data_IF_599398747131
#
_entry.id   IF_599398747131
#
_cell.length_a   1.000
_cell.length_b   1.000
_cell.length_c   1.000
_cell.angle_alpha   90.00
_cell.angle_beta   90.00
_cell.angle_gamma   90.00
#
_symmetry.space_group_name_H-M   'P 1'
#
loop_
_entity.id
_entity.type
_entity.pdbx_description
1 polymer ?
#
# COMPACT_ATOMS: atom_id res chain seq x y z
N UNK A 1 6.52 -11.85 -19.06
CA UNK A 1 7.27 -10.93 -18.81
C UNK A 1 7.07 -9.67 -18.30
N UNK A 2 6.46 -8.88 -18.68
CA UNK A 2 5.82 -7.79 -18.57
C UNK A 2 5.26 -7.07 -17.30
N UNK A 3 4.64 -8.41 -16.42
CA UNK A 3 4.37 -7.92 -15.10
C UNK A 3 5.19 -7.60 -14.21
N UNK A 4 6.19 -8.90 -14.45
CA UNK A 4 7.64 -8.20 -13.30
C UNK A 4 7.78 -7.25 -13.59
N UNK A 5 8.53 -6.61 -14.76
CA UNK A 5 8.65 -5.40 -15.62
C UNK A 5 7.73 -4.21 -14.63
N UNK A 6 6.75 -4.43 -14.45
CA UNK A 6 5.81 -3.08 -14.18
C UNK A 6 6.02 -3.37 -12.51
N UNK A 7 5.63 -4.62 -11.75
CA UNK A 7 6.21 -4.67 -10.19
C UNK A 7 7.54 -3.89 -10.02
N UNK A 8 8.51 -4.59 -10.69
CA UNK A 8 10.10 -4.37 -10.47
C UNK A 8 9.87 -2.22 -10.23
N UNK A 9 9.21 -1.81 -11.34
CA UNK A 9 9.30 -0.11 -11.33
C UNK A 9 8.27 0.33 -10.49
N UNK A 10 7.33 0.02 -10.03
CA UNK A 10 6.61 0.18 -8.91
C UNK A 10 7.58 0.04 -7.76
N UNK A 11 8.32 -1.14 -7.25
CA UNK A 11 8.77 -1.37 -6.32
C UNK A 11 10.07 0.04 -5.85
N UNK A 12 10.83 0.22 -7.54
CA UNK A 12 11.62 1.13 -7.15
C UNK A 12 11.38 2.23 -6.87
N UNK A 13 10.34 2.53 -7.21
CA UNK A 13 9.53 3.51 -7.02
C UNK A 13 9.64 4.05 -5.49
N UNK A 14 9.02 2.78 -5.38
CA UNK A 14 8.17 2.67 -3.35
C UNK A 14 9.45 3.17 -2.69
N UNK A 15 10.71 2.42 -2.77
CA UNK A 15 11.97 2.08 -2.18
C UNK A 15 12.19 3.87 -2.07
N UNK A 16 12.01 4.66 -3.21
CA UNK A 16 12.64 5.98 -3.20
C UNK A 16 11.59 6.97 -2.34
N UNK A 17 10.43 6.37 -2.34
CA UNK A 17 9.21 6.88 -1.15
C UNK A 17 9.81 6.68 -0.06
N UNK A 18 9.66 5.08 0.29
CA UNK A 18 9.77 4.54 1.80
C UNK A 18 10.96 4.68 2.14
N UNK A 19 12.37 5.45 1.86
CA UNK A 19 13.68 5.84 1.96
C UNK A 19 13.40 7.38 2.84
N UNK A 20 12.60 8.15 2.17
CA UNK A 20 12.17 9.16 2.39
C UNK A 20 11.09 9.25 4.16
N UNK A 21 11.03 8.04 4.57
CA UNK A 21 10.16 7.29 5.49
C UNK A 21 8.20 8.14 5.31
N UNK A 22 7.93 7.78 3.92
CA UNK A 22 6.67 8.17 3.25
C UNK A 22 5.80 7.11 2.96
N UNK A 23 4.93 7.29 3.49
CA UNK A 23 4.13 6.07 3.08
C UNK A 23 3.13 6.82 1.90
N UNK A 24 2.45 5.83 0.77
CA UNK A 24 1.59 6.36 -0.58
C UNK A 24 0.44 6.43 -0.02
N UNK A 25 -0.16 5.14 0.39
CA UNK A 25 -1.20 4.66 1.51
C UNK A 25 -2.75 4.30 0.32
N UNK A 26 -2.00 5.17 -1.27
CA UNK A 26 -3.55 4.64 -1.87
C UNK A 26 -3.20 4.04 -3.44
N UNK A 27 -2.20 3.22 -3.16
CA UNK A 27 -1.74 2.84 -4.50
C UNK A 27 -2.70 1.68 -4.72
N UNK A 28 -2.71 2.24 -6.11
CA UNK A 28 -4.26 1.08 -7.01
C UNK A 28 -3.84 1.14 -8.45
N UNK A 29 -4.30 0.82 -9.64
CA UNK A 29 -3.58 0.55 -11.00
C UNK A 29 -3.95 2.45 -11.56
N UNK A 30 -5.21 2.57 -11.16
CA UNK A 30 -5.34 4.33 -11.81
C UNK A 30 -4.79 5.56 -11.26
N UNK A 31 -3.68 4.86 -10.19
CA UNK A 31 -2.57 6.07 -9.70
C UNK A 31 -1.20 5.46 -10.49
N UNK A 32 -1.18 4.83 -11.21
CA UNK A 32 0.11 3.62 -12.19
C UNK A 32 -0.24 4.66 -13.50
N UNK A 33 1.04 5.45 -13.99
CA UNK A 33 0.83 5.85 -15.30
C UNK A 33 1.87 5.46 -16.27
N UNK A 34 1.82 4.73 -17.39
CA UNK A 34 2.15 3.96 -18.22
C UNK A 34 2.42 4.69 -19.79
N UNK A 35 3.59 4.84 -20.14
CA UNK A 35 3.66 5.13 -21.01
C UNK A 35 4.10 4.11 -22.48
N UNK A 36 4.13 4.80 -23.99
CA UNK A 36 3.83 3.91 -25.11
C UNK A 36 5.37 2.69 -24.64
N UNK A 37 6.48 3.06 -23.93
CA UNK A 37 8.12 2.33 -24.01
C UNK A 37 7.89 1.30 -22.68
N UNK A 38 6.27 1.19 -21.98
CA UNK A 38 6.16 0.28 -20.57
C UNK A 38 6.72 1.23 -19.10
N UNK A 39 7.55 2.56 -19.59
CA UNK A 39 7.83 3.37 -18.39
C UNK A 39 6.47 3.49 -17.13
N UNK A 40 6.87 3.28 -16.61
CA UNK A 40 5.78 3.18 -15.11
C UNK A 40 6.39 4.81 -14.54
N UNK A 41 5.39 5.42 -14.39
CA UNK A 41 5.20 6.50 -12.77
C UNK A 41 3.88 6.58 -11.99
N UNK A 42 4.84 6.73 -10.56
CA UNK A 42 3.07 6.45 -9.32
C UNK A 42 2.71 8.09 -9.37
N UNK A 43 1.52 8.15 -9.10
CA UNK A 43 0.93 9.60 -9.06
C UNK A 43 0.33 9.32 -7.99
N UNK A 44 -0.29 10.81 -7.86
CA UNK A 44 -1.68 10.75 -6.37
C UNK A 44 -0.68 10.56 -5.29
N UNK A 45 -0.11 11.60 -4.80
CA UNK A 45 0.31 11.46 -3.20
C UNK A 45 -0.69 12.27 -2.59
N UNK A 46 -1.95 12.52 -3.21
CA UNK A 46 -2.93 13.42 -2.07
C UNK A 46 -3.03 12.43 -0.59
N UNK A 47 -3.06 11.33 -0.10
CA UNK A 47 -3.05 10.35 0.76
C UNK A 47 -1.52 10.25 1.91
N UNK A 48 -0.95 10.33 0.50
CA UNK A 48 0.51 10.55 1.34
C UNK A 48 1.03 10.95 2.86
N UNK A 49 1.58 10.04 4.14
CA UNK A 49 2.42 10.47 5.10
C UNK A 49 3.41 10.52 5.42
N UNK A 50 3.99 10.81 6.05
CA UNK A 50 5.00 10.22 6.91
C UNK A 50 4.80 8.87 7.56
N UNK A 51 5.73 7.67 8.23
CA UNK A 51 5.56 6.69 8.80
C UNK A 51 6.30 7.37 10.09
N UNK A 52 5.62 7.89 10.68
CA UNK A 52 6.03 8.41 12.55
C UNK A 52 5.22 7.69 13.44
N UNK A 53 5.90 6.96 14.03
CA UNK A 53 4.95 5.80 14.50
C UNK A 53 4.31 6.64 16.30
N UNK A 54 4.90 8.00 16.50
CA UNK A 54 4.16 8.88 17.48
C UNK A 54 3.65 9.70 17.29
N UNK A 55 3.09 9.99 15.69
CA UNK A 55 1.93 10.94 15.45
C UNK A 55 0.85 9.70 15.55
N UNK A 56 0.29 9.81 16.32
CA UNK A 56 -1.20 9.48 16.03
C UNK A 56 -2.11 10.16 15.11
N UNK A 57 -2.03 9.98 13.60
CA UNK A 57 -3.00 9.76 13.41
C UNK A 57 -4.43 9.71 13.20
N UNK A 58 -5.16 10.08 14.26
CA UNK A 58 -6.40 10.18 14.48
C UNK A 58 -7.38 11.42 13.23
N UNK A 59 -6.37 11.21 12.38
CA UNK A 59 -6.53 11.89 11.36
C UNK A 59 -7.76 11.02 10.29
N UNK A 60 -8.72 10.73 10.54
CA UNK A 60 -9.82 9.76 9.64
C UNK A 60 -9.23 9.68 8.10
N UNK A 61 -8.37 9.22 7.69
CA UNK A 61 -8.63 8.09 5.78
C UNK A 61 -10.25 8.30 5.97
N UNK A 62 -10.31 9.73 4.79
CA UNK A 62 -11.17 10.09 3.79
C UNK A 62 -12.05 8.40 3.53
N UNK A 63 -12.89 7.98 4.50
CA UNK A 63 -13.20 7.00 4.82
C UNK A 63 -14.28 5.88 3.46
N UNK A 64 -15.01 7.54 2.79
CA UNK A 64 -15.71 7.22 1.83
C UNK A 64 -15.14 7.43 0.70
N UNK A 65 -14.27 7.82 0.15
CA UNK A 65 -14.21 8.42 -1.44
C UNK A 65 -12.73 7.75 -2.41
N UNK A 66 -12.39 6.83 -1.42
CA UNK A 66 -11.43 5.70 -2.10
C UNK A 66 -11.36 4.54 -2.72
N UNK A 67 -10.80 4.10 -3.79
CA UNK A 67 -11.11 2.58 -3.93
C UNK A 67 -10.22 1.74 -2.85
N UNK A 68 -11.15 0.77 -1.96
CA UNK A 68 -10.75 0.21 -0.55
C UNK A 68 -10.59 -1.00 -1.44
N UNK A 69 -9.95 -1.91 -2.71
CA UNK A 69 -9.72 -3.03 -3.07
C UNK A 69 -8.21 -3.36 -2.91
N UNK A 70 -7.48 -2.47 -2.63
CA UNK A 70 -6.06 -2.83 -2.63
C UNK A 70 -5.53 -2.24 -1.05
N UNK A 71 -6.65 -2.35 -0.31
CA UNK A 71 -5.94 -1.57 1.09
C UNK A 71 -5.64 -3.04 1.93
N UNK A 72 -5.14 -2.43 2.67
CA UNK A 72 -4.58 -3.68 3.63
C UNK A 72 -5.09 -3.87 4.71
N UNK A 73 -5.51 -5.22 5.20
CA UNK A 73 -6.45 -5.47 6.40
C UNK A 73 -6.25 -4.54 7.43
N UNK A 74 -5.12 -4.58 7.84
CA UNK A 74 -5.04 -3.39 9.01
C UNK A 74 -5.80 -2.16 8.81
N UNK A 75 -6.03 -1.70 8.09
CA UNK A 75 -6.09 -0.59 8.21
C UNK A 75 -8.02 -0.74 7.92
N UNK A 76 -8.76 -1.95 7.46
CA UNK A 76 -10.02 -2.20 7.77
C UNK A 76 -10.21 -2.94 9.07
N UNK A 77 -9.35 -3.17 9.77
CA UNK A 77 -9.15 -3.14 11.37
C UNK A 77 -9.23 -2.76 12.35
N UNK A 78 -8.58 -0.75 11.73
CA UNK A 78 -8.59 0.21 12.58
C UNK A 78 -7.22 0.24 13.44
N UNK A 79 -6.22 -0.42 13.07
CA UNK A 79 -4.68 -0.93 13.55
C UNK A 79 -4.43 0.75 13.55
N UNK A 80 -4.18 1.20 15.06
CA UNK A 80 -3.44 2.57 14.90
C UNK A 80 -2.21 2.51 14.50
N UNK A 81 -1.16 1.78 14.28
CA UNK A 81 0.16 1.84 13.40
C UNK A 81 -0.13 1.04 11.92
N UNK A 82 -0.16 2.41 11.19
CA UNK A 82 0.26 2.33 9.64
C UNK A 82 1.72 2.38 9.52
N UNK A 83 2.14 1.30 8.87
CA UNK A 83 3.37 1.20 8.12
C UNK A 83 3.74 1.09 7.38
N UNK A 84 4.97 1.28 6.26
CA UNK A 84 5.20 0.90 5.06
C UNK A 84 4.46 -0.37 4.15
N UNK A 85 4.63 -1.28 5.21
CA UNK A 85 3.93 -2.43 4.80
C UNK A 85 2.68 -2.36 3.97
N UNK A 86 1.84 -1.42 4.88
CA UNK A 86 0.45 -0.84 3.77
C UNK A 86 0.27 -0.91 2.42
N UNK A 87 1.45 0.04 1.67
CA UNK A 87 2.13 0.03 0.06
C UNK A 87 2.37 -1.78 -0.40
N UNK A 88 3.46 -2.04 0.35
CA UNK A 88 3.48 -3.49 0.02
C UNK A 88 2.32 -4.38 -0.20
N UNK A 89 1.40 -4.55 0.31
CA UNK A 89 -0.02 -5.28 0.53
C UNK A 89 -0.90 -5.09 -1.16
N UNK A 90 -0.45 -3.41 -1.30
CA UNK A 90 -1.44 -3.12 -2.10
C UNK A 90 -0.36 -3.46 -3.79
N UNK A 91 0.89 -3.60 -3.71
CA UNK A 91 1.84 -4.36 -5.07
C UNK A 91 1.03 -5.76 -4.92
N UNK A 92 0.72 -6.24 -4.07
CA UNK A 92 0.49 -8.09 -4.11
C UNK A 92 -0.57 -7.66 -4.49
N UNK A 93 -1.63 -7.17 -4.54
CA UNK A 93 -3.22 -6.83 -5.20
C UNK A 93 -3.26 -6.53 -6.56
N UNK A 94 -2.26 -5.37 -6.73
CA UNK A 94 -2.42 -5.48 -7.74
C UNK A 94 -1.49 -6.28 -9.26
N UNK A 95 -0.32 -7.17 -8.43
CA UNK A 95 0.06 -8.10 -9.33
C UNK A 95 -1.11 -9.20 -9.01
N UNK A 96 -1.74 -9.50 -8.60
CA UNK A 96 -2.57 -10.33 -8.06
C UNK A 96 -3.90 -10.23 -9.46
N UNK A 97 -4.45 -8.65 -9.76
CA UNK A 97 -5.03 -8.51 -10.82
C UNK A 97 -4.42 -8.40 -11.90
N UNK A 98 -3.05 -7.96 -12.07
CA UNK A 98 -2.50 -8.34 -13.69
C UNK A 98 -2.78 -9.91 -13.80
N UNK A 99 -2.17 -10.92 -13.41
CA UNK A 99 -2.33 -11.72 -13.68
C UNK A 99 -3.44 -13.07 -13.81
N UNK A 100 -4.59 -12.16 -13.05
CA UNK A 100 -5.87 -12.92 -13.55
C UNK A 100 -6.99 -11.81 -14.36
N UNK A 101 -7.08 -10.54 -14.64
CA UNK A 101 -7.24 -9.59 -15.20
C UNK A 101 -8.70 -9.32 -14.42
N UNK A 102 -8.84 -8.95 -13.09
CA UNK A 102 -9.67 -8.65 -12.18
C UNK A 102 -9.47 -8.56 -10.65
N UNK A 103 -9.89 -7.34 -10.23
CA UNK A 103 -9.54 -7.18 -8.58
C UNK A 103 -9.40 -8.45 -7.77
N UNK A 104 -8.34 -8.80 -6.97
CA UNK A 104 -8.18 -9.80 -6.41
C UNK A 104 -9.93 -9.41 -5.14
N UNK A 105 -9.88 -8.19 -4.83
CA UNK A 105 -10.42 -7.93 -3.30
C UNK A 105 -11.85 -7.13 -3.66
N UNK A 106 -13.00 -7.33 -4.78
CA UNK A 106 -13.43 -6.32 -5.12
C UNK A 106 -14.84 -5.94 -4.10
N UNK A 107 -14.14 -5.62 -2.58
CA UNK A 107 -15.12 -4.84 -1.62
C UNK A 107 -16.09 -3.95 -1.95
N UNK A 108 -17.49 -4.13 -1.69
CA UNK A 108 -18.31 -2.85 -1.41
C UNK A 108 -18.31 -1.76 -0.29
N UNK A 109 -17.77 -2.80 0.82
CA UNK A 109 -18.17 -2.16 2.09
C UNK A 109 -16.45 -2.34 3.07
N UNK A 110 -16.51 -2.36 4.00
CA UNK A 110 -15.54 -2.52 4.74
C UNK A 110 -15.38 -3.82 5.05
N UNK A 111 -17.23 -4.47 5.88
CA UNK A 111 -17.00 -5.38 6.30
C UNK A 111 -16.94 -6.84 4.99
N UNK A 112 -16.98 -6.54 3.54
CA UNK A 112 -17.13 -6.92 2.71
C UNK A 112 -16.02 -7.20 2.02
N UNK A 113 -15.23 -6.14 2.04
CA UNK A 113 -13.55 -6.47 1.74
C UNK A 113 -12.98 -7.39 2.34
N UNK A 114 -12.75 -6.95 4.20
CA UNK A 114 -12.68 -8.17 5.17
C UNK A 114 -12.74 -9.36 4.76
N UNK A 115 -13.71 -9.79 4.69
CA UNK A 115 -14.47 -10.86 4.21
C UNK A 115 -13.83 -11.30 2.97
N UNK A 116 -13.74 -10.79 2.01
CA UNK A 116 -13.08 -11.50 0.75
C UNK A 116 -11.54 -11.50 0.78
N UNK A 117 -10.72 -11.05 1.73
CA UNK A 117 -9.70 -11.23 2.22
C UNK A 117 -9.03 -12.45 3.03
N UNK A 118 -10.10 -12.95 4.01
CA UNK A 118 -10.90 -13.52 4.98
C UNK A 118 -10.84 -15.01 4.43
N UNK A 119 -11.58 -14.94 3.18
CA UNK A 119 -12.04 -15.66 2.33
C UNK A 119 -11.03 -16.53 1.18
N UNK A 120 -9.56 -15.83 1.06
CA UNK A 120 -8.46 -16.06 0.55
C UNK A 120 -7.51 -16.17 1.53
N UNK A 121 -6.63 -15.64 2.11
CA UNK A 121 -5.87 -15.83 3.05
C UNK A 121 -6.04 -16.97 4.58
N UNK A 122 -7.59 -17.28 4.55
CA UNK A 122 -8.08 -17.98 6.28
C UNK A 122 -8.51 -17.18 6.92
N UNK A 123 -8.65 -17.90 7.81
CA UNK A 123 -9.12 -17.38 9.40
C UNK A 123 -7.68 -16.82 10.13
N UNK A 124 -7.21 -15.52 10.69
CA UNK A 124 -5.55 -15.40 10.89
C UNK A 124 -5.39 -16.37 12.61
N UNK A 125 -4.24 -16.97 11.99
CA UNK A 125 -3.54 -17.57 13.57
C UNK A 125 -3.61 -17.16 14.80
N UNK A 126 -3.53 -17.59 15.92
CA UNK A 126 -3.74 -17.17 16.90
C UNK A 126 -2.34 -16.22 17.35
N UNK A 127 -1.61 -16.04 16.50
CA UNK A 127 -0.83 -15.15 17.12
C UNK A 127 -0.81 -13.87 15.96
N UNK A 128 -1.63 -14.04 14.86
CA UNK A 128 -1.98 -12.78 14.31
C UNK A 128 -3.38 -12.02 14.74
N UNK A 129 -4.21 -13.14 15.20
CA UNK A 129 -5.11 -12.50 15.92
C UNK A 129 -4.86 -11.79 17.57
N UNK A 130 -3.76 -12.17 18.05
CA UNK A 130 -3.53 -11.45 19.17
C UNK A 130 -2.04 -10.17 18.74
N UNK A 131 -1.69 -10.28 16.86
CA UNK A 131 -1.13 -9.00 16.85
C UNK A 131 -1.94 -7.68 16.20
N UNK A 132 -3.70 -8.06 16.48
CA UNK A 132 -4.23 -7.09 16.47
C UNK A 132 -4.47 -6.81 17.77
N UNK A 133 -4.16 -4.92 17.79
CA UNK A 133 -4.01 -4.06 19.16
C UNK A 133 -5.71 -3.32 19.10
N UNK A 134 -6.31 -3.17 18.53
CA UNK A 134 -7.92 -3.53 18.92
C UNK A 134 -8.71 -4.34 19.07
N UNK A 135 -9.59 -4.09 20.46
CA UNK A 135 -10.25 -5.39 20.94
C UNK A 135 -11.27 -5.33 20.28
N UNK A 136 -12.33 -4.05 19.47
CA UNK A 136 -13.34 -4.23 18.55
C UNK A 136 -12.65 -4.89 17.32
N UNK A 137 -11.72 -5.07 16.76
CA UNK A 137 -11.46 -5.73 16.01
C UNK A 137 -11.00 -7.39 15.86
N UNK A 138 -10.37 -7.59 17.13
CA UNK A 138 -10.36 -8.83 17.54
C UNK A 138 -11.69 -9.53 17.88
N UNK A 139 -12.55 -9.37 18.46
CA UNK A 139 -14.11 -9.51 18.61
C UNK A 139 -14.73 -9.48 17.50
N UNK A 140 -14.79 -8.86 16.25
CA UNK A 140 -15.22 -9.07 15.07
C UNK A 140 -14.82 -9.98 14.46
N UNK A 141 -13.36 -10.10 14.30
CA UNK A 141 -12.71 -11.88 13.48
C UNK A 141 -13.43 -12.51 14.20
N UNK A 142 -13.85 -12.87 15.84
CA UNK A 142 -13.94 -13.96 16.61
C UNK A 142 -15.34 -14.21 16.23
N UNK A 143 -15.89 -13.64 16.21
CA UNK A 143 -17.51 -13.36 15.41
C UNK A 143 -18.00 -14.22 14.55
N UNK A 144 -17.00 -14.13 13.03
CA UNK A 144 -16.49 -14.56 11.70
C UNK A 144 -16.47 -16.25 11.78
N UNK A 145 -17.17 -16.85 11.05
CA UNK A 145 -16.99 -18.42 10.63
C UNK A 145 -15.86 -18.54 10.51
N UNK A 146 -14.97 -19.92 11.48
CA UNK A 146 -13.82 -20.29 10.41
C UNK A 146 -13.86 -20.40 8.49
N UNK A 147 -13.01 -19.79 8.31
CA UNK A 147 -12.30 -19.93 6.96
C UNK A 147 -11.17 -20.86 6.78
N UNK A 148 -10.67 -21.87 5.69
CA UNK A 148 -9.28 -22.40 5.34
C UNK A 148 -9.02 -21.38 4.05
N UNK A 149 -7.35 -21.20 4.61
CA UNK A 149 -6.60 -20.58 3.54
C UNK A 149 -7.03 -21.06 1.79
N UNK A 150 -6.72 -19.96 1.02
CA UNK A 150 -6.74 -20.81 -0.46
C UNK A 150 -5.43 -21.55 -0.34
N UNK A 151 -5.28 -22.13 -1.67
CA UNK A 151 -4.22 -22.85 -2.20
C UNK A 151 -4.13 -21.75 -3.52
N UNK A 152 -2.94 -20.77 -3.76
CA UNK A 152 -2.67 -20.00 -4.32
C UNK A 152 -2.47 -20.18 -5.87
N UNK A 153 -1.73 -21.34 -6.11
CA UNK A 153 -1.92 -22.33 -7.43
C UNK A 153 -2.97 -22.62 -7.86
N UNK A 154 -3.66 -22.71 -6.98
CA UNK A 154 -5.37 -23.11 -7.62
C UNK A 154 -5.95 -21.57 -7.91
N UNK A 155 -5.96 -20.22 -7.44
CA UNK A 155 -6.22 -18.90 -7.28
C UNK A 155 -5.08 -18.50 -8.71
N UNK A 156 -4.21 -18.33 -9.05
CA UNK A 156 -2.93 -18.59 -9.96
C UNK A 156 -2.65 -19.47 -11.15
N UNK A 157 -3.70 -19.89 -11.92
CA UNK A 157 -2.95 -21.09 -12.18
C UNK A 157 -1.88 -20.89 -13.35
N UNK A 158 -1.80 -19.50 -13.79
CA UNK A 158 -0.71 -19.21 -14.99
C UNK A 158 0.66 -18.78 -14.30
N UNK A 159 0.03 -18.58 -13.14
CA UNK A 159 1.45 -17.74 -11.90
C UNK A 159 2.99 -18.82 -12.45
N UNK A 160 3.96 -18.06 -12.32
CA UNK A 160 5.19 -19.04 -11.80
C UNK A 160 5.47 -19.39 -10.41
N UNK A 161 5.91 -20.19 -9.67
CA UNK A 161 6.24 -20.64 -8.34
C UNK A 161 6.72 -19.30 -7.65
N UNK A 162 7.67 -18.29 -8.39
CA UNK A 162 8.47 -17.31 -7.71
C UNK A 162 7.49 -16.09 -7.56
N UNK A 163 6.09 -16.07 -8.58
CA UNK A 163 5.00 -15.16 -8.43
C UNK A 163 4.27 -15.78 -7.61
N UNK A 164 4.22 -16.72 -7.32
CA UNK A 164 2.98 -17.11 -6.14
C UNK A 164 3.60 -16.93 -5.07
N UNK A 165 5.30 -17.11 -5.05
CA UNK A 165 5.75 -16.77 -3.27
C UNK A 165 5.98 -15.62 -3.04
N UNK A 166 6.24 -14.72 -3.69
CA UNK A 166 5.62 -13.04 -4.20
C UNK A 166 4.36 -13.17 -3.79
N UNK A 167 3.52 -13.23 -4.04
CA UNK A 167 2.15 -12.84 -3.64
C UNK A 167 1.77 -13.05 -2.09
N UNK A 168 2.55 -14.55 -1.83
CA UNK A 168 2.37 -14.71 -0.29
C UNK A 168 3.04 -13.77 0.66
N UNK A 169 4.24 -13.68 0.02
CA UNK A 169 4.89 -12.87 1.34
C UNK A 169 4.56 -11.32 1.10
N UNK A 170 3.75 -10.70 -0.13
CA UNK A 170 3.05 -9.61 -0.22
C UNK A 170 1.71 -9.48 0.44
N UNK A 171 1.05 -10.59 0.46
CA UNK A 171 -0.62 -10.41 1.20
C UNK A 171 -0.37 -11.51 2.40
N UNK A 172 0.42 -11.32 2.97
CA UNK A 172 0.74 -11.61 4.78
C UNK A 172 -0.43 -10.99 5.06
N UNK A 173 -0.91 -11.48 6.39
CA UNK A 173 -2.07 -10.76 7.22
C UNK A 173 -1.58 -9.86 8.18
N UNK A 174 -0.35 -10.20 8.61
CA UNK A 174 0.55 -9.67 9.88
C UNK A 174 1.49 -8.52 9.06
N UNK A 175 0.87 -7.56 9.31
CA UNK A 175 2.26 -6.52 8.55
C UNK A 175 3.48 -6.57 8.74
N UNK A 176 3.76 -7.01 9.92
CA UNK A 176 5.42 -7.04 10.46
C UNK A 176 5.99 -8.32 9.69
N UNK A 177 4.88 -9.44 9.80
CA UNK A 177 5.48 -10.11 9.04
C UNK A 177 5.63 -10.16 7.37
N UNK A 178 4.92 -9.54 6.68
CA UNK A 178 4.86 -8.71 5.37
C UNK A 178 6.67 -8.18 4.82
N UNK A 179 6.60 -9.11 3.91
CA UNK A 179 8.40 -8.59 3.33
C UNK A 179 7.99 -7.33 3.28
N UNK A 180 9.02 -6.46 3.15
CA UNK A 180 9.53 -5.05 2.97
C UNK A 180 9.50 -4.60 1.58
N UNK A 181 9.78 -3.29 0.64
CA UNK A 181 10.05 -3.36 0.07
C UNK A 181 11.58 -3.92 -0.78
N UNK A 182 12.39 -3.42 -0.18
CA UNK A 182 13.41 -3.91 0.00
C UNK A 182 14.00 -5.49 -0.24
N UNK A 183 13.38 -6.03 0.44
CA UNK A 183 13.46 -7.78 0.73
C UNK A 183 12.53 -8.12 -0.63
N UNK A 184 11.12 -7.25 -1.58
CA UNK A 184 10.33 -7.26 -2.60
C UNK A 184 11.27 -7.13 -3.45
N UNK A 185 12.14 -6.35 -3.76
CA UNK A 185 13.19 -6.03 -4.41
C UNK A 185 14.18 -7.24 -4.84
N UNK A 186 15.22 -7.62 -3.82
CA UNK A 186 15.51 -8.67 -3.53
C UNK A 186 15.08 -10.04 -4.16
N UNK A 187 13.70 -10.47 -4.63
CA UNK A 187 13.15 -11.75 -4.59
C UNK A 187 13.31 -12.12 -5.82
N UNK A 188 13.69 -13.48 -5.81
CA UNK A 188 13.97 -13.82 -6.93
C UNK A 188 13.15 -13.92 -8.19
N UNK A 189 11.31 -13.49 -8.09
CA UNK A 189 10.44 -13.14 -8.96
C UNK A 189 10.69 -11.91 -9.45
N UNK A 190 11.81 -10.89 -9.29
CA UNK A 190 12.18 -9.73 -9.65
C UNK A 190 13.92 -9.99 -9.93
N UNK A 191 14.35 -10.83 -10.09
CA UNK A 191 16.08 -11.21 -10.36
C UNK A 191 16.76 -10.85 -11.62
N UNK A 192 15.70 -10.68 -12.74
CA UNK A 192 16.01 -10.08 -14.00
C UNK A 192 16.10 -9.01 -14.13
N UNK A 193 15.32 -7.88 -12.94
CA UNK A 193 15.22 -6.56 -13.01
C UNK A 193 16.22 -5.48 -11.70
N UNK A 194 16.04 -6.26 -10.68
CA UNK A 194 16.96 -6.08 -9.61
C UNK A 194 18.47 -5.57 -9.55
N UNK A 195 18.54 -4.27 -9.76
CA UNK A 195 20.01 -4.05 -9.87
C UNK A 195 20.18 -2.80 -8.46
N UNK A 196 20.97 -2.87 -7.39
CA UNK A 196 20.72 -2.09 -6.60
C UNK A 196 21.37 -0.34 -6.54
N UNK A 197 22.28 -0.59 -7.60
CA UNK A 197 22.85 0.42 -8.16
C UNK A 197 22.31 1.07 -9.08
N UNK A 198 21.04 0.86 -9.34
CA UNK A 198 19.98 2.22 -10.18
C UNK A 198 18.79 1.93 -9.79
N UNK A 199 18.82 1.56 -8.06
CA UNK A 199 17.55 1.79 -7.77
C UNK A 199 17.82 3.23 -6.05
N UNK A 200 17.44 4.27 -6.44
CA UNK A 200 17.63 5.20 -5.50
C UNK A 200 17.10 5.51 -4.32
N UNK A 201 17.50 5.91 -3.09
CA UNK A 201 17.00 6.56 -2.12
C UNK A 201 16.96 8.06 -1.53
N UNK A 202 15.74 8.49 -1.45
CA UNK A 202 15.83 9.71 -0.94
C UNK A 202 16.23 9.85 0.56
N UNK A 203 16.66 11.32 1.10
CA UNK A 203 17.22 11.71 2.63
C UNK A 203 15.37 11.87 3.12
N UNK A 204 15.70 11.76 4.16
CA UNK A 204 14.71 11.40 5.28
C UNK A 204 14.05 12.74 5.45
N UNK A 205 12.77 13.21 5.29
CA UNK A 205 12.10 14.21 5.31
C UNK A 205 12.54 14.50 6.65
N UNK A 206 11.69 16.12 7.05
CA UNK A 206 11.57 16.26 8.10
C UNK A 206 10.32 16.09 8.66
N UNK A 207 10.06 15.57 10.48
CA UNK A 207 8.72 15.29 10.91
C UNK A 207 7.90 15.89 10.79
N UNK A 208 8.06 17.65 10.66
CA UNK A 208 6.80 18.54 10.40
C UNK A 208 6.67 18.38 8.75
N UNK A 209 7.27 18.16 7.91
CA UNK A 209 7.38 18.29 6.31
C UNK A 209 5.51 17.76 5.95
N UNK A 210 4.59 16.93 7.12
CA UNK A 210 3.14 17.02 6.49
C UNK A 210 2.32 18.14 7.60
N UNK A 211 3.06 19.55 8.15
CA UNK A 211 2.70 19.38 9.42
C UNK A 211 1.05 20.52 9.13
N UNK A 212 1.12 20.82 7.24
CA UNK A 212 0.08 21.76 6.94
C UNK A 212 -0.96 20.64 7.25
N UNK A 213 -1.21 19.56 7.04
CA UNK A 213 -2.24 18.38 7.15
C UNK A 213 -3.02 18.32 8.26
N UNK A 214 -2.32 18.61 9.18
CA UNK A 214 -2.55 19.21 10.59
C UNK A 214 -3.56 20.29 10.75
N UNK A 215 -3.23 21.26 10.08
CA UNK A 215 -3.40 22.71 10.40
C UNK A 215 -5.15 23.01 9.62
N UNK A 216 -5.28 21.61 8.55
CA UNK A 216 -6.48 21.70 8.06
C UNK A 216 -7.96 22.43 8.42
N UNK A 217 -7.75 22.25 9.92
CA UNK A 217 -9.30 22.54 10.57
C UNK A 217 -9.29 23.74 11.15
N UNK A 218 -7.96 24.63 10.97
CA UNK A 218 -7.96 26.14 11.64
C UNK A 218 -7.50 26.63 10.18
N UNK A 219 -6.81 26.36 8.92
CA UNK A 219 -6.53 27.13 8.21
C UNK A 219 -7.57 27.87 7.66
N UNK A 220 -7.64 28.84 7.06
CA UNK A 220 -8.67 30.09 6.44
C UNK A 220 -8.81 29.75 5.04
N UNK A 221 -9.34 29.94 4.28
CA UNK A 221 -9.49 30.00 3.09
C UNK A 221 -8.45 31.13 2.20
N UNK A 222 -8.32 32.17 2.88
CA UNK A 222 -7.51 33.56 2.37
C UNK A 222 -5.91 32.63 2.82
N UNK A 223 -5.27 32.09 3.71
CA UNK A 223 -4.47 31.44 4.14
C UNK A 223 -4.04 30.14 2.80
N UNK A 224 -4.67 29.68 2.93
CA UNK A 224 -5.04 27.96 1.65
C UNK A 224 -4.43 29.04 0.44
N UNK A 225 -5.04 29.88 -0.08
CA UNK A 225 -4.94 30.41 -1.16
C UNK A 225 -3.41 30.92 -1.60
N UNK A 226 -3.27 31.89 -0.17
CA UNK A 226 -1.81 32.22 -0.30
C UNK A 226 -1.00 30.88 -0.47
N UNK A 227 -0.82 29.84 0.31
CA UNK A 227 0.21 28.72 0.44
C UNK A 227 -0.11 28.01 -1.40
N UNK A 228 -1.28 27.45 -1.51
CA UNK A 228 -1.18 27.83 -3.01
C UNK A 228 -0.50 28.60 -4.07
N UNK A 229 -0.72 29.76 -3.99
CA UNK A 229 0.06 30.64 -4.80
C UNK A 229 1.39 30.54 -4.65
N UNK A 230 1.76 30.28 -3.83
CA UNK A 230 3.53 30.60 -3.57
C UNK A 230 4.00 29.16 -4.01
N UNK A 231 3.41 28.27 -3.80
CA UNK A 231 3.16 26.59 -4.45
C UNK A 231 3.49 26.75 -5.68
N UNK A 232 2.82 27.72 -6.35
CA UNK A 232 2.54 27.45 -8.60
C UNK A 232 3.46 28.66 -8.92
N UNK A 233 4.03 29.49 -8.00
CA UNK A 233 5.29 30.45 -7.67
C UNK A 233 6.70 29.45 -8.19
N UNK A 234 6.85 28.92 -6.84
CA UNK A 234 7.72 27.78 -6.60
C UNK A 234 7.73 26.95 -7.92
N UNK A 235 6.94 26.53 -8.46
CA UNK A 235 6.39 25.65 -9.75
C UNK A 235 6.63 25.78 -11.03
N UNK A 236 6.64 26.92 -11.15
CA UNK A 236 6.39 27.68 -12.29
C UNK A 236 7.80 27.58 -12.71
N UNK A 237 8.75 27.04 -13.95
CA UNK A 237 9.93 26.49 -14.18
C UNK A 237 10.04 28.21 -14.89
N UNK A 238 11.28 28.61 -14.74
CA UNK A 238 11.76 29.97 -15.61
C UNK A 238 11.98 29.44 -17.02
N UNK A 239 10.76 30.08 -17.34
CA UNK A 239 10.76 30.08 -18.88
C UNK A 239 12.15 31.16 -19.67
#
# INVERSE_FOLDING_TARGET
VHFRFFVYQILRGLKYVHSAEVMHRDLKPSNLLLNGNCDLKICDFGLARVANPKLNFDGFMTEYVATRWYRAPEIMLSWKEYTKAIDVWSVGTILAEMLTGRPLFPGRDYHHQLSLILDVLGTPTLEEFYAINSRRSRDYIRALPFRKRKDFSKLFPTASPEALDFLQKSLTFDPKKRMTVEQALEHPYLSAYHDPEDEPTAPSLPPDFFKFDLEKATITKEELRGELWQQIQEFTPLL
#
